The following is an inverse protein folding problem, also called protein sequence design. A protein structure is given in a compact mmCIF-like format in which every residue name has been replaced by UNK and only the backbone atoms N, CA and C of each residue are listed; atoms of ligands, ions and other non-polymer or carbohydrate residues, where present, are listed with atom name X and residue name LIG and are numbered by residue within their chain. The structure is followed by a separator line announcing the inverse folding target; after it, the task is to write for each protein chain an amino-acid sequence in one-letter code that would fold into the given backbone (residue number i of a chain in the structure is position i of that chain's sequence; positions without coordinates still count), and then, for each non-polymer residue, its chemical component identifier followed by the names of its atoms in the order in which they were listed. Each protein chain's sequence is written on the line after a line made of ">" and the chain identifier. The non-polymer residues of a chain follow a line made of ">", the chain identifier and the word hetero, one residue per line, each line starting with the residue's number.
data_IF_607451365141
#
_entry.id   IF_607451365141
#
_cell.length_a   1.000
_cell.length_b   1.000
_cell.length_c   1.000
_cell.angle_alpha   90.00
_cell.angle_beta   90.00
_cell.angle_gamma   90.00
#
_symmetry.space_group_name_H-M   'P 1'
#
loop_
_entity.id
_entity.type
_entity.pdbx_description
1 polymer ?
#
# COMPACT_ATOMS: atom_id res chain seq x y z
N UNK A 1 -1.57 77.43 -2.51
CA UNK A 1 -0.45 78.10 -2.79
C UNK A 1 0.74 77.06 -2.37
N UNK A 2 1.27 76.69 -3.53
CA UNK A 2 2.77 75.66 -2.78
C UNK A 2 3.70 76.60 -2.82
N UNK A 3 5.19 75.60 -2.33
CA UNK A 3 5.75 75.04 -1.47
C UNK A 3 7.19 75.48 -0.22
N UNK A 4 7.56 74.03 -0.33
CA UNK A 4 8.57 73.50 -0.77
C UNK A 4 8.88 72.44 0.25
N UNK A 5 9.24 71.40 -0.76
CA UNK A 5 9.92 70.22 -0.22
C UNK A 5 11.19 69.47 0.50
N UNK A 6 11.26 69.33 1.11
CA UNK A 6 12.33 68.17 1.63
C UNK A 6 12.56 66.81 1.39
N UNK A 7 13.00 66.16 0.44
CA UNK A 7 13.00 64.39 0.70
C UNK A 7 13.50 64.03 1.27
N UNK A 8 13.99 62.48 1.81
CA UNK A 8 15.03 61.65 2.75
C UNK A 8 14.36 59.90 2.28
N UNK A 9 15.24 59.69 1.79
CA UNK A 9 15.15 58.31 0.95
C UNK A 9 15.75 57.32 2.35
N UNK A 10 15.48 56.27 2.62
CA UNK A 10 16.43 55.36 3.04
C UNK A 10 15.56 53.73 3.15
N UNK A 11 16.18 53.22 2.37
CA UNK A 11 15.51 51.51 2.25
C UNK A 11 15.85 50.86 3.10
N UNK A 12 14.96 50.09 4.19
CA UNK A 12 15.31 49.08 4.68
C UNK A 12 13.71 48.44 4.62
N UNK A 13 14.29 47.58 3.13
CA UNK A 13 14.28 45.82 3.70
C UNK A 13 13.42 44.84 3.85
N UNK A 14 12.79 43.92 3.08
CA UNK A 14 11.66 42.96 2.99
C UNK A 14 11.66 42.17 4.24
N UNK A 15 10.35 41.76 4.75
CA UNK A 15 10.28 41.36 5.80
C UNK A 15 8.56 40.54 5.62
N UNK A 16 8.80 39.90 4.61
CA UNK A 16 8.06 38.56 4.34
C UNK A 16 7.83 37.87 5.41
N UNK A 17 6.47 37.44 6.49
CA UNK A 17 6.27 36.69 7.14
C UNK A 17 6.52 35.47 5.81
N UNK A 18 7.93 35.05 5.78
CA UNK A 18 8.02 33.39 5.23
C UNK A 18 6.76 32.50 6.05
N UNK A 19 6.25 32.43 5.12
CA UNK A 19 4.89 30.53 5.42
C UNK A 19 5.52 29.84 5.83
N UNK A 20 6.15 29.73 6.31
CA UNK A 20 6.78 28.17 7.45
C UNK A 20 5.39 27.50 7.61
N UNK A 21 4.41 27.36 6.92
CA UNK A 21 3.02 26.13 6.94
C UNK A 21 2.43 25.94 5.78
N UNK A 22 2.87 24.42 5.49
CA UNK A 22 2.21 24.23 4.27
C UNK A 22 2.36 22.24 3.87
N UNK A 23 3.73 22.12 4.82
CA UNK A 23 3.83 20.65 4.70
C UNK A 23 2.77 19.54 6.00
N UNK A 24 2.72 19.98 7.15
CA UNK A 24 1.99 19.21 8.21
C UNK A 24 0.84 19.41 7.78
N UNK A 25 0.04 20.81 7.51
CA UNK A 25 -1.70 20.85 7.15
C UNK A 25 -2.07 19.56 5.90
N UNK A 26 -1.08 19.54 5.04
CA UNK A 26 -1.31 18.36 3.95
C UNK A 26 -1.57 17.05 4.59
N UNK A 27 -0.57 16.17 5.56
CA UNK A 27 -0.62 15.22 5.51
C UNK A 27 -1.82 15.23 6.83
N UNK A 28 -2.52 15.83 7.66
CA UNK A 28 -3.33 15.90 8.91
C UNK A 28 -4.31 15.85 7.72
N UNK A 29 -4.81 16.52 6.70
CA UNK A 29 -5.74 16.34 6.23
C UNK A 29 -5.96 15.09 5.15
N UNK A 30 -4.55 14.66 4.76
CA UNK A 30 -4.78 13.23 4.11
C UNK A 30 -5.88 12.24 5.21
N UNK A 31 -4.85 12.42 6.25
CA UNK A 31 -4.93 11.26 7.38
C UNK A 31 -6.71 11.54 7.82
N UNK A 32 -6.93 12.73 7.92
CA UNK A 32 -8.39 12.76 8.37
C UNK A 32 -9.56 12.09 6.99
N UNK A 33 -8.88 12.59 5.66
CA UNK A 33 -9.80 11.71 4.88
C UNK A 33 -9.44 9.87 4.59
N UNK A 34 -8.00 9.57 4.79
CA UNK A 34 -8.04 8.45 5.20
C UNK A 34 -9.50 7.49 6.57
N UNK A 35 -9.55 8.37 7.76
CA UNK A 35 -10.34 8.35 8.60
C UNK A 35 -11.56 7.86 8.28
N UNK A 36 -12.02 9.15 7.52
CA UNK A 36 -13.51 9.57 6.86
C UNK A 36 -13.39 8.05 6.22
N UNK A 37 -12.95 7.71 4.88
CA UNK A 37 -12.98 6.80 4.38
C UNK A 37 -13.24 5.28 5.08
N UNK A 38 -12.83 5.23 6.16
CA UNK A 38 -12.57 3.98 7.11
C UNK A 38 -14.03 4.08 7.59
N UNK A 39 -14.68 4.96 7.80
CA UNK A 39 -15.58 4.33 8.91
C UNK A 39 -17.06 4.57 7.64
N UNK A 40 -16.96 5.30 6.58
CA UNK A 40 -17.58 5.32 5.44
C UNK A 40 -18.23 3.80 5.07
N UNK A 41 -16.73 3.40 4.74
CA UNK A 41 -16.74 1.70 3.86
C UNK A 41 -17.05 0.93 5.33
N UNK A 42 -17.00 0.92 6.40
CA UNK A 42 -17.17 0.16 7.30
C UNK A 42 -19.12 0.49 7.45
N UNK A 43 -19.38 1.60 7.47
CA UNK A 43 -21.24 1.85 7.40
C UNK A 43 -21.75 1.27 5.98
N UNK A 44 -20.84 0.45 5.12
CA UNK A 44 -21.52 -0.06 3.77
C UNK A 44 -21.66 1.05 3.43
N UNK A 45 -21.39 2.57 3.40
CA UNK A 45 -21.69 3.59 2.36
C UNK A 45 -20.33 4.00 1.27
N UNK A 46 -20.67 2.80 0.31
CA UNK A 46 -19.64 2.75 -0.60
C UNK A 46 -19.56 3.81 -1.55
N UNK A 47 -20.83 4.31 -1.78
CA UNK A 47 -20.83 5.73 -2.77
C UNK A 47 -20.18 7.09 -2.13
N UNK A 48 -20.08 7.31 -0.66
CA UNK A 48 -19.26 8.38 -0.14
C UNK A 48 -18.05 8.18 0.01
N UNK A 49 -17.99 7.12 0.51
CA UNK A 49 -16.34 6.34 0.76
C UNK A 49 -15.84 6.32 -0.26
N UNK A 50 -16.17 6.30 -1.86
CA UNK A 50 -15.57 6.27 -3.06
C UNK A 50 -15.13 7.79 -3.31
N UNK A 51 -16.34 9.05 -2.67
CA UNK A 51 -15.71 10.47 -3.15
C UNK A 51 -14.72 10.60 -1.95
N UNK A 52 -14.32 9.92 -1.09
CA UNK A 52 -13.41 10.52 0.01
C UNK A 52 -12.19 10.18 -0.38
N UNK A 53 -12.41 8.47 -0.88
CA UNK A 53 -10.95 8.00 -1.57
C UNK A 53 -10.52 8.91 -3.18
N UNK A 54 -11.50 9.04 -3.75
CA UNK A 54 -11.10 10.06 -4.79
C UNK A 54 -10.18 11.43 -4.36
N UNK A 55 -10.33 12.26 -3.60
CA UNK A 55 -10.27 13.00 -2.73
C UNK A 55 -8.84 13.05 -2.25
N UNK A 56 -8.93 11.79 -1.74
CA UNK A 56 -7.74 11.56 -1.06
C UNK A 56 -6.26 11.02 -2.55
N UNK A 57 -6.85 10.54 -3.57
CA UNK A 57 -5.97 10.40 -4.41
C UNK A 57 -5.38 11.64 -5.40
N UNK A 58 -6.26 12.62 -4.71
CA UNK A 58 -5.85 14.05 -5.82
C UNK A 58 -4.55 14.57 -5.11
N UNK A 59 -4.51 14.02 -3.32
CA UNK A 59 -3.50 14.39 -2.46
C UNK A 59 -2.08 13.59 -2.70
N UNK A 60 -2.46 12.39 -2.58
CA UNK A 60 -1.41 11.13 -2.84
C UNK A 60 -1.45 10.73 -4.39
N UNK A 61 -1.19 11.35 -5.10
CA UNK A 61 -1.10 11.08 -6.80
C UNK A 61 -0.31 9.81 -6.97
N UNK A 62 -1.25 8.54 -7.38
CA UNK A 62 -0.41 7.37 -7.34
C UNK A 62 -0.26 6.09 -6.57
N UNK A 63 -0.49 6.98 -5.18
CA UNK A 63 -0.57 5.57 -4.18
C UNK A 63 -1.00 4.08 -4.28
N UNK A 64 -0.55 3.73 -4.14
CA UNK A 64 -0.97 2.09 -4.14
C UNK A 64 -2.31 1.67 -3.33
N UNK A 65 -1.92 1.74 -2.11
CA UNK A 65 -2.90 1.85 -1.35
C UNK A 65 -3.97 2.11 -1.45
N UNK A 66 -4.35 3.62 -2.05
CA UNK A 66 -5.17 4.22 -2.31
C UNK A 66 -5.82 3.99 -3.41
N UNK A 67 -5.15 3.47 -4.42
CA UNK A 67 -5.65 2.26 -5.76
C UNK A 67 -6.43 1.27 -5.51
N UNK A 68 -5.47 0.84 -4.43
CA UNK A 68 -6.27 -0.41 -4.05
C UNK A 68 -8.00 -0.43 -3.54
N UNK A 69 -7.83 0.41 -2.44
CA UNK A 69 -9.03 0.90 -2.05
C UNK A 69 -10.17 1.14 -2.86
N UNK A 70 -9.61 2.21 -3.79
CA UNK A 70 -10.95 2.67 -4.60
C UNK A 70 -11.14 1.26 -5.25
N UNK A 71 -10.52 0.42 -5.85
CA UNK A 71 -10.62 -0.42 -6.90
C UNK A 71 -11.92 -1.66 -6.64
N UNK A 72 -11.40 -1.93 -4.49
CA UNK A 72 -12.22 -2.56 -3.90
C UNK A 72 -13.69 -2.02 -3.71
N UNK A 73 -13.93 -0.96 -3.51
CA UNK A 73 -15.04 0.10 -3.06
C UNK A 73 -16.06 0.24 -4.47
N UNK A 74 -15.14 0.33 -5.16
CA UNK A 74 -16.33 0.59 -6.87
C UNK A 74 -16.48 -0.79 -6.99
N UNK A 75 -16.00 -2.26 -7.16
CA UNK A 75 -16.64 -3.31 -6.69
C UNK A 75 -17.83 -3.25 -5.89
N UNK A 76 -17.94 -2.86 -5.35
CA UNK A 76 -18.36 -3.21 -3.94
C UNK A 76 -19.42 -2.39 -3.62
N UNK A 77 -19.64 -1.08 -4.70
CA UNK A 77 -19.99 -0.56 -5.05
C UNK A 77 -21.68 -0.65 -6.52
N UNK A 78 -21.14 -1.68 -7.00
CA UNK A 78 -21.69 -2.26 -8.06
C UNK A 78 -22.18 -3.18 -8.10
N UNK A 79 -22.10 -3.98 -6.75
CA UNK A 79 -22.50 -4.99 -6.18
C UNK A 79 -21.43 -6.64 -6.97
N UNK A 80 -20.21 -6.38 -7.13
CA UNK A 80 -19.50 -6.96 -7.62
C UNK A 80 -19.91 -7.65 -9.30
N UNK A 81 -20.26 -6.48 -10.17
CA UNK A 81 -20.59 -7.28 -10.99
C UNK A 81 -19.95 -7.19 -12.18
N UNK A 82 -18.58 -7.15 -12.09
CA UNK A 82 -17.53 -7.68 -12.60
C UNK A 82 -16.57 -7.70 -11.79
N UNK A 83 -16.35 -9.33 -11.43
CA UNK A 83 -15.44 -9.93 -10.48
C UNK A 83 -13.40 -9.93 -11.02
N UNK A 84 -13.49 -9.98 -12.59
CA UNK A 84 -12.44 -10.21 -13.04
C UNK A 84 -12.13 -9.30 -13.33
N UNK A 85 -12.61 -7.84 -13.84
CA UNK A 85 -11.85 -6.68 -13.95
C UNK A 85 -11.50 -6.36 -12.06
N UNK A 86 -11.95 -6.53 -11.65
CA UNK A 86 -11.60 -6.50 -10.38
C UNK A 86 -10.24 -6.93 -9.75
N UNK A 87 -10.37 -8.74 -10.11
CA UNK A 87 -8.94 -9.19 -10.30
C UNK A 87 -7.66 -8.20 -11.21
N UNK A 88 -7.99 -8.26 -12.39
CA UNK A 88 -7.10 -7.38 -13.32
C UNK A 88 -6.33 -6.35 -12.72
N UNK A 89 -7.32 -5.40 -12.42
CA UNK A 89 -6.94 -4.19 -11.31
C UNK A 89 -6.24 -4.49 -9.96
N UNK A 90 -6.19 -5.54 -8.92
CA UNK A 90 -5.24 -5.76 -8.42
C UNK A 90 -4.01 -6.00 -8.75
N UNK A 91 -4.11 -7.22 -9.73
CA UNK A 91 -3.03 -7.16 -10.38
C UNK A 91 -1.85 -6.71 -10.75
N UNK A 92 -2.50 -5.75 -11.56
CA UNK A 92 -1.69 -4.10 -12.11
C UNK A 92 -1.31 -3.58 -11.09
N UNK A 93 -2.36 -3.38 -9.93
CA UNK A 93 -1.70 -2.67 -8.06
C UNK A 93 -0.37 -3.27 -7.87
N UNK A 94 -0.62 -4.54 -7.79
CA UNK A 94 0.46 -5.50 -7.02
C UNK A 94 2.19 -4.99 -8.13
N UNK A 95 1.51 -5.37 -9.16
CA UNK A 95 2.86 -5.18 -10.10
C UNK A 95 3.64 -3.85 -9.86
N UNK A 96 3.09 -3.29 -9.94
CA UNK A 96 3.10 -1.54 -9.51
C UNK A 96 3.94 -1.67 -8.25
N UNK A 97 3.46 -2.20 -7.46
CA UNK A 97 4.08 -2.17 -5.54
C UNK A 97 5.31 -2.81 -5.88
N UNK A 98 5.53 -3.86 -6.14
CA UNK A 98 6.42 -4.29 -6.54
C UNK A 98 7.76 -3.95 -7.81
N UNK A 99 7.22 -3.48 -8.40
CA UNK A 99 8.33 -2.11 -8.95
C UNK A 99 8.73 -1.08 -8.34
N UNK A 100 7.84 -0.43 -7.45
CA UNK A 100 8.67 0.59 -6.81
C UNK A 100 9.51 -0.04 -5.71
N UNK A 101 9.17 -1.31 -4.71
CA UNK A 101 10.28 -2.06 -4.11
C UNK A 101 11.74 -2.38 -4.70
N UNK A 102 11.07 -2.70 -6.00
CA UNK A 102 12.86 -3.49 -6.77
C UNK A 102 13.60 -1.45 -6.88
N UNK A 103 12.66 -0.96 -7.29
CA UNK A 103 13.74 0.61 -7.86
C UNK A 103 14.31 0.83 -6.32
N UNK A 104 13.40 1.30 -5.07
CA UNK A 104 14.34 1.52 -3.85
C UNK A 104 15.59 0.71 -3.54
N UNK A 105 15.60 -0.44 -3.98
CA UNK A 105 16.37 -1.22 -3.50
C UNK A 105 18.24 -0.87 -4.43
N UNK A 106 18.01 -0.08 -5.92
CA UNK A 106 18.98 -0.09 -6.64
C UNK A 106 20.14 1.28 -5.61
N UNK A 107 19.44 1.64 -5.03
CA UNK A 107 20.31 3.58 -4.57
C UNK A 107 21.32 3.46 -3.49
N UNK A 108 21.84 2.31 -3.08
CA UNK A 108 22.71 1.89 -2.56
C UNK A 108 23.94 1.23 -2.94
N UNK A 109 23.99 1.26 -4.16
CA UNK A 109 25.15 0.75 -4.92
C UNK A 109 25.75 1.58 -5.93
N UNK A 110 26.22 2.93 -5.61
CA UNK A 110 27.50 3.84 -6.44
C UNK A 110 27.65 4.30 -5.60
N UNK A 111 28.99 3.98 -5.03
CA UNK A 111 29.77 4.99 -5.07
C UNK A 111 31.22 4.15 -4.83
N UNK A 112 31.93 4.21 -5.80
CA UNK A 112 33.08 3.50 -6.18
C UNK A 112 34.34 3.45 -4.97
N UNK A 113 35.04 2.58 -5.27
CA UNK A 113 36.69 2.04 -5.92
C UNK A 113 37.58 2.29 -4.72
N UNK A 114 38.08 1.03 -4.50
CA UNK A 114 39.38 0.58 -4.73
C UNK A 114 40.23 0.78 -3.30
N UNK A 115 40.89 -0.42 -3.02
CA UNK A 115 42.10 -1.49 -2.88
C UNK A 115 42.15 -2.16 -1.84
N UNK A 116 42.88 -2.80 -2.02
CA UNK A 116 43.74 -4.47 -1.16
C UNK A 116 44.62 -3.45 -0.63
N UNK A 117 44.72 -4.47 1.11
CA UNK A 117 45.54 -5.30 1.72
C UNK A 117 45.28 -5.34 2.99
N UNK A 118 45.84 -6.94 3.42
CA UNK A 118 46.35 -7.41 4.68
C UNK A 118 45.57 -7.44 5.81
N UNK A 119 45.26 -8.67 6.02
CA UNK A 119 45.47 -9.39 7.56
C UNK A 119 44.79 -8.51 8.87
N UNK A 120 44.08 -9.64 9.51
CA UNK A 120 43.81 -9.67 11.17
C UNK A 120 42.80 -8.49 11.97
N UNK A 121 42.11 -8.61 12.56
CA UNK A 121 42.19 -9.19 14.40
C UNK A 121 41.05 -9.72 14.86
N UNK A 122 40.78 -10.29 15.69
CA UNK A 122 39.52 -11.04 16.66
C UNK A 122 39.43 -9.97 17.37
N UNK A 123 37.99 -10.00 17.77
CA UNK A 123 37.75 -9.63 19.20
C UNK A 123 36.99 -8.51 19.45
N UNK A 124 35.28 -8.92 19.64
CA UNK A 124 34.84 -7.89 20.20
C UNK A 124 34.16 -6.71 20.44
N UNK A 125 32.98 -6.08 20.41
CA UNK A 125 32.09 -5.50 21.43
C UNK A 125 30.39 -5.47 20.44
N UNK A 126 29.58 -5.79 21.45
CA UNK A 126 28.13 -5.61 21.15
C UNK A 126 28.15 -4.47 21.70
N UNK A 127 26.89 -3.20 20.87
CA UNK A 127 25.18 -3.14 21.08
C UNK A 127 24.18 -3.90 20.48
N UNK A 128 23.64 -4.37 21.38
CA UNK A 128 22.01 -4.56 21.25
C UNK A 128 21.15 -2.72 21.05
N UNK A 129 21.11 -2.85 19.67
CA UNK A 129 20.01 -1.68 19.52
C UNK A 129 19.01 -1.85 20.04
N UNK A 130 18.18 -1.01 20.84
CA UNK A 130 16.96 -1.21 21.28
C UNK A 130 15.82 -0.51 20.27
N UNK A 131 14.79 -0.76 19.91
CA UNK A 131 13.40 -0.42 20.09
C UNK A 131 12.84 0.51 18.83
N UNK A 132 12.19 0.14 18.43
CA UNK A 132 11.05 1.24 17.87
C UNK A 132 11.49 2.65 16.95
N UNK A 133 11.49 2.62 15.67
CA UNK A 133 10.80 2.92 14.86
C UNK A 133 10.03 2.20 13.79
N UNK A 134 8.52 1.74 13.97
CA UNK A 134 8.42 1.52 12.73
C UNK A 134 7.84 1.94 11.96
N UNK A 135 8.79 2.38 11.19
CA UNK A 135 9.26 2.73 10.08
C UNK A 135 7.76 2.65 9.09
N UNK A 136 7.12 3.24 9.16
CA UNK A 136 5.86 3.31 8.24
C UNK A 136 6.19 2.82 7.28
N UNK A 137 6.07 1.81 6.42
CA UNK A 137 6.45 1.20 5.22
C UNK A 137 5.35 1.71 4.41
N UNK A 138 5.92 3.07 3.74
CA UNK A 138 4.30 3.99 2.98
C UNK A 138 4.58 2.92 1.97
N UNK A 139 5.23 1.23 1.14
CA UNK A 139 5.04 0.30 1.40
C UNK A 139 3.71 -0.36 1.02
N UNK A 140 3.01 -0.40 0.05
CA UNK A 140 1.97 -1.55 -0.15
C UNK A 140 2.10 -2.59 0.22
N UNK A 141 1.85 -3.24 1.47
CA UNK A 141 2.23 -5.04 1.24
C UNK A 141 1.28 -5.65 0.29
N UNK A 142 1.95 -6.30 -0.48
CA UNK A 142 1.13 -6.98 -1.62
C UNK A 142 0.38 -8.20 -1.33
N UNK A 143 0.70 -8.65 0.02
CA UNK A 143 0.07 -9.75 0.65
C UNK A 143 -1.73 -9.26 0.99
N UNK A 144 -2.19 -8.10 0.97
CA UNK A 144 -3.31 -7.67 1.32
C UNK A 144 -4.25 -7.97 -0.14
N UNK A 145 -3.50 -7.57 -1.25
CA UNK A 145 -3.98 -7.32 -2.92
C UNK A 145 -4.21 -8.34 -3.32
N UNK A 146 -2.93 -9.83 -2.81
CA UNK A 146 -2.76 -10.59 -3.25
C UNK A 146 -3.93 -12.16 -2.64
N UNK A 147 -4.13 -11.62 -1.33
CA UNK A 147 -5.31 -12.56 -0.03
C UNK A 147 -6.82 -11.60 -0.92
N UNK A 148 -6.41 -10.82 -1.34
CA UNK A 148 -8.10 -10.02 -2.26
C UNK A 148 -7.94 -11.00 -3.25
N UNK A 149 -7.46 -11.54 -4.06
CA UNK A 149 -7.39 -12.11 -5.37
C UNK A 149 -7.68 -13.17 -5.25
N UNK A 150 -6.96 -13.84 -4.35
CA UNK A 150 -7.53 -14.81 -3.89
C UNK A 150 -8.80 -15.43 -3.61
N UNK A 151 -9.45 -14.97 -2.85
CA UNK A 151 -10.67 -14.63 -2.17
C UNK A 151 -12.06 -14.40 -3.13
N UNK A 152 -11.43 -13.64 -4.59
CA UNK A 152 -12.45 -13.35 -5.54
C UNK A 152 -12.36 -14.79 -6.18
N UNK A 153 -11.15 -15.52 -6.42
CA UNK A 153 -11.51 -16.52 -7.14
C UNK A 153 -11.85 -17.34 -6.57
N UNK A 154 -11.70 -17.98 -5.36
CA UNK A 154 -12.27 -18.74 -4.96
C UNK A 154 -14.11 -18.57 -4.69
N UNK A 155 -14.75 -17.45 -4.56
CA UNK A 155 -16.48 -17.04 -4.98
C UNK A 155 -16.21 -17.45 -6.39
N UNK A 156 -15.46 -17.34 -7.48
CA UNK A 156 -15.46 -17.78 -8.36
C UNK A 156 -15.32 -19.59 -8.83
N UNK A 157 -14.85 -20.25 -8.11
CA UNK A 157 -14.76 -21.67 -7.77
C UNK A 157 -13.47 -21.70 -8.83
N UNK A 158 -13.13 -21.22 -8.85
CA UNK A 158 -11.56 -20.73 -9.73
C UNK A 158 -10.62 -21.67 -8.39
N UNK A 159 -10.75 -22.64 -8.28
CA UNK A 159 -9.94 -23.34 -6.74
C UNK A 159 -8.06 -23.46 -6.66
N UNK A 160 -8.08 -23.60 -8.38
CA UNK A 160 -6.46 -23.91 -8.71
C UNK A 160 -5.83 -22.78 -8.50
N UNK A 161 -6.62 -21.59 -9.34
CA UNK A 161 -5.53 -20.29 -9.32
C UNK A 161 -5.83 -19.52 -8.12
N UNK A 162 -6.86 -20.36 -7.37
CA UNK A 162 -6.76 -19.26 -5.61
C UNK A 162 -6.01 -19.91 -4.80
N UNK A 163 -5.40 -21.40 -4.97
CA UNK A 163 -4.54 -21.59 -3.92
C UNK A 163 -3.13 -21.51 -4.71
N UNK A 164 -2.87 -21.35 -5.87
CA UNK A 164 -1.61 -21.08 -6.26
C UNK A 164 -1.33 -19.47 -5.72
N UNK A 165 -2.47 -18.58 -5.09
CA UNK A 165 -2.14 -17.53 -4.20
C UNK A 165 -1.95 -17.41 -3.45
N UNK A 166 -2.26 -18.15 -2.76
CA UNK A 166 -2.93 -18.27 -1.01
C UNK A 166 -1.11 -19.22 -0.91
N UNK A 167 -1.04 -20.04 -1.51
CA UNK A 167 0.23 -20.79 -1.29
C UNK A 167 1.70 -20.00 -1.78
N UNK A 168 1.94 -18.82 -2.50
CA UNK A 168 2.78 -18.34 -2.46
C UNK A 168 2.80 -17.08 -0.93
N UNK A 169 1.73 -16.13 -0.88
CA UNK A 169 1.03 -15.85 0.75
C UNK A 169 1.45 -16.60 1.73
N UNK A 170 1.71 -18.10 1.81
CA UNK A 170 1.44 -18.72 3.04
C UNK A 170 3.32 -19.11 2.96
N UNK A 171 4.29 -18.97 1.88
CA UNK A 171 5.15 -18.77 1.84
C UNK A 171 6.07 -17.37 2.36
N UNK A 172 5.52 -16.63 2.43
CA UNK A 172 6.12 -15.05 2.80
C UNK A 172 5.07 -14.39 3.95
N UNK A 173 5.06 -15.73 4.57
CA UNK A 173 3.91 -15.11 5.97
C UNK A 173 4.93 -14.31 6.74
N UNK A 174 6.06 -14.45 7.11
CA UNK A 174 7.37 -14.08 7.91
C UNK A 174 7.35 -12.14 8.10
N UNK A 175 6.50 -11.39 7.18
CA UNK A 175 6.01 -9.95 8.26
C UNK A 175 4.15 -10.25 7.98
N UNK A 176 3.92 -11.03 7.58
CA UNK A 176 2.39 -10.80 7.70
C UNK A 176 1.81 -10.47 9.39
N UNK A 177 0.59 -9.75 9.16
CA UNK A 177 0.08 -9.78 10.59
C UNK A 177 -0.86 -10.92 11.05
N UNK A 178 -0.99 -11.36 12.21
CA UNK A 178 -1.57 -12.99 12.66
C UNK A 178 -2.77 -13.17 12.01
N UNK A 179 -3.84 -11.86 12.56
CA UNK A 179 -4.87 -12.01 11.61
C UNK A 179 -5.42 -12.41 10.36
N UNK A 180 -4.19 -11.75 9.46
CA UNK A 180 -4.16 -12.11 7.66
C UNK A 180 -3.68 -13.36 8.21
N UNK A 181 -2.67 -13.54 8.14
CA UNK A 181 -2.15 -15.21 8.55
C UNK A 181 -3.19 -16.43 8.60
N UNK A 182 -4.38 -16.50 10.04
CA UNK A 182 -5.09 -17.22 10.34
C UNK A 182 -6.10 -17.10 8.86
N UNK A 183 -6.47 -15.78 8.24
CA UNK A 183 -7.48 -16.03 7.37
C UNK A 183 -6.94 -16.70 6.21
N UNK A 184 -5.96 -16.40 5.64
CA UNK A 184 -5.21 -17.18 4.64
C UNK A 184 -5.05 -18.77 4.95
N UNK A 185 -4.58 -19.29 6.40
CA UNK A 185 -5.18 -21.19 6.44
C UNK A 185 -6.19 -21.25 5.98
N UNK A 186 -7.02 -20.52 6.57
CA UNK A 186 -8.64 -21.04 6.77
C UNK A 186 -9.08 -21.25 5.43
N UNK A 187 -8.86 -20.27 4.34
CA UNK A 187 -9.05 -20.30 3.18
C UNK A 187 -8.69 -21.36 2.06
N UNK A 188 -7.13 -21.46 2.97
CA UNK A 188 -6.03 -22.79 2.52
C UNK A 188 -7.08 -23.92 2.13
N UNK A 189 -7.29 -24.32 3.69
CA UNK A 189 -8.05 -25.47 3.65
C UNK A 189 -9.63 -25.58 3.28
N UNK A 190 -10.21 -24.76 2.97
CA UNK A 190 -11.91 -24.40 2.40
C UNK A 190 -11.00 -24.70 0.78
N UNK A 191 -10.44 -24.24 0.22
CA UNK A 191 -9.88 -24.73 -1.18
C UNK A 191 -9.60 -25.96 -1.27
N UNK A 192 -8.36 -26.59 -0.54
CA UNK A 192 -8.07 -27.41 -0.29
C UNK A 192 -9.24 -28.70 -0.70
N UNK A 193 -10.11 -28.63 0.43
CA UNK A 193 -11.32 -29.13 0.62
C UNK A 193 -12.45 -29.43 -0.11
N UNK A 194 -12.56 -28.48 -0.85
CA UNK A 194 -13.30 -28.08 -2.13
C UNK A 194 -13.02 -28.80 -3.42
N UNK A 195 -11.63 -28.47 -3.84
CA UNK A 195 -10.68 -29.09 -4.89
C UNK A 195 -10.98 -30.53 -4.78
N UNK A 196 -10.77 -30.92 -3.72
CA UNK A 196 -10.93 -32.65 -3.61
C UNK A 196 -12.46 -33.09 -3.94
N UNK A 197 -13.28 -32.40 -3.59
CA UNK A 197 -14.70 -32.83 -3.67
C UNK A 197 -15.09 -32.64 -5.09
N UNK A 198 -14.42 -31.43 -5.88
CA UNK A 198 -14.77 -31.13 -7.41
C UNK A 198 -14.26 -32.51 -7.87
N UNK A 199 -13.15 -32.84 -7.98
CA UNK A 199 -12.21 -33.63 -8.61
C UNK A 199 -12.82 -35.42 -8.47
N UNK A 200 -13.82 -35.60 -7.10
CA UNK A 200 -14.66 -36.50 -6.80
C UNK A 200 -15.82 -36.16 -7.84
N UNK A 201 -16.50 -35.32 -7.92
CA UNK A 201 -18.02 -35.14 -8.79
C UNK A 201 -17.81 -34.89 -9.76
N UNK A 202 -16.74 -34.39 -10.46
CA UNK A 202 -16.30 -34.51 -12.12
C UNK A 202 -16.34 -36.38 -12.58
N UNK A 203 -16.58 -37.24 -11.75
CA UNK A 203 -16.35 -38.92 -12.05
C UNK A 203 -17.78 -39.45 -11.59
N UNK A 204 -18.81 -38.48 -12.49
CA UNK A 204 -19.77 -38.95 -12.68
C UNK A 204 -20.86 -38.34 -13.73
N UNK A 205 -20.72 -37.93 -15.28
CA UNK A 205 -21.07 -38.04 -16.20
C UNK A 205 -20.73 -39.26 -17.20
N UNK A 206 -21.84 -40.43 -17.24
CA UNK A 206 -21.95 -41.73 -18.46
C UNK A 206 -22.13 -40.74 -19.60
#
# INVERSE_FOLDING_TARGET
>A
MDPPSASVALNTRDGSPSAAVGEDDGALFAEGLAKEAAVLFQSGKFADCLKILNQLLQKKESDPKVCHNVSIVESLQDGCSDPRRLIKALEKIKEQSEELACASGEQEVSSNNGSEHTSSIRGNNTPRHPISSVVYNDELDTSVATFNIAVILYHLHEYARSFSYLDALYQTIEPIDEGTALRICLLLLDVALLSHNASRSSVKGI
#
